data_IF_056248744978
#
_entry.id   IF_056248744978
#
_cell.length_a   1.000
_cell.length_b   1.000
_cell.length_c   1.000
_cell.angle_alpha   90.00
_cell.angle_beta   90.00
_cell.angle_gamma   90.00
#
_symmetry.space_group_name_H-M   'P 1'
#
loop_
_entity.id
_entity.type
_entity.pdbx_description
1 polymer ?
#
# COMPACT_ATOMS: atom_id res chain seq x y z
N UNK A 1 -69.86 -44.80 -35.88
CA UNK A 1 -71.04 -43.90 -35.33
C UNK A 1 -70.13 -42.07 -35.67
N UNK A 2 -70.30 -41.32 -36.33
CA UNK A 2 -70.64 -39.97 -35.84
C UNK A 2 -68.91 -39.20 -35.27
N UNK A 3 -67.85 -38.57 -35.94
CA UNK A 3 -68.05 -37.55 -36.55
C UNK A 3 -68.19 -36.23 -35.44
N UNK A 4 -67.13 -35.36 -35.05
CA UNK A 4 -66.99 -34.12 -35.86
C UNK A 4 -65.57 -33.35 -35.48
N UNK A 5 -65.39 -32.78 -37.10
CA UNK A 5 -64.45 -31.91 -36.90
C UNK A 5 -64.88 -30.43 -36.32
N UNK A 6 -63.50 -29.78 -35.16
CA UNK A 6 -63.63 -28.58 -36.42
C UNK A 6 -62.38 -27.70 -35.24
N UNK A 7 -61.61 -27.46 -36.29
CA UNK A 7 -60.55 -26.48 -35.75
C UNK A 7 -60.56 -24.90 -35.42
N UNK A 8 -59.80 -24.68 -34.77
CA UNK A 8 -59.23 -23.30 -34.67
C UNK A 8 -58.11 -22.56 -34.40
N UNK A 9 -57.37 -22.51 -35.29
CA UNK A 9 -56.61 -20.84 -35.45
C UNK A 9 -55.61 -20.58 -34.32
N UNK A 10 -54.37 -20.33 -34.54
CA UNK A 10 -52.72 -19.77 -34.21
C UNK A 10 -53.70 -18.22 -33.56
N UNK A 11 -52.91 -18.21 -32.24
CA UNK A 11 -52.05 -17.10 -32.00
C UNK A 11 -51.11 -17.08 -31.25
N UNK A 12 -50.19 -16.63 -31.97
CA UNK A 12 -48.53 -16.20 -31.53
C UNK A 12 -48.57 -15.35 -30.71
N UNK A 13 -48.38 -15.33 -29.16
CA UNK A 13 -47.48 -14.80 -28.12
C UNK A 13 -46.17 -14.63 -28.03
N UNK A 14 -45.30 -13.85 -28.94
CA UNK A 14 -43.85 -13.61 -28.38
C UNK A 14 -43.45 -13.55 -26.79
N UNK A 15 -42.99 -14.35 -26.25
CA UNK A 15 -42.81 -14.19 -24.97
C UNK A 15 -41.24 -13.52 -25.44
N UNK A 16 -41.29 -12.02 -24.96
CA UNK A 16 -39.97 -10.95 -24.60
C UNK A 16 -39.37 -11.47 -23.81
N UNK A 17 -38.00 -12.33 -23.74
CA UNK A 17 -37.56 -12.99 -22.37
C UNK A 17 -36.51 -11.64 -22.35
N UNK A 18 -36.82 -11.30 -20.53
CA UNK A 18 -36.14 -10.36 -19.84
C UNK A 18 -34.60 -11.02 -19.48
N UNK A 19 -33.42 -10.97 -19.86
CA UNK A 19 -31.78 -11.62 -19.23
C UNK A 19 -32.01 -9.81 -18.27
N UNK A 20 -32.62 -11.04 -17.15
CA UNK A 20 -31.83 -10.07 -15.86
C UNK A 20 -30.49 -10.00 -16.10
N UNK A 21 -29.48 -9.92 -16.52
CA UNK A 21 -28.12 -9.75 -16.37
C UNK A 21 -28.03 -9.77 -14.18
N UNK A 22 -27.66 -10.70 -13.81
CA UNK A 22 -27.62 -10.17 -12.14
C UNK A 22 -25.87 -10.50 -12.05
N UNK A 23 -25.57 -8.68 -12.12
CA UNK A 23 -24.04 -8.93 -12.36
C UNK A 23 -23.35 -9.31 -10.80
N UNK A 24 -23.13 -10.33 -10.76
CA UNK A 24 -22.44 -11.00 -9.71
C UNK A 24 -21.25 -9.75 -9.01
N UNK A 25 -21.77 -9.04 -7.95
CA UNK A 25 -20.79 -8.32 -7.50
C UNK A 25 -20.40 -9.38 -6.57
N UNK A 26 -18.49 -9.09 -7.24
CA UNK A 26 -17.71 -10.09 -6.41
C UNK A 26 -17.29 -9.25 -5.45
N UNK A 27 -17.79 -9.45 -4.33
CA UNK A 27 -17.20 -8.74 -2.81
C UNK A 27 -15.64 -9.12 -2.45
N UNK A 28 -14.69 -7.89 -2.67
CA UNK A 28 -13.74 -8.45 -2.82
C UNK A 28 -13.40 -9.20 -1.14
N UNK A 29 -12.70 -10.61 -1.11
CA UNK A 29 -12.94 -11.36 0.32
C UNK A 29 -11.80 -10.04 1.42
N UNK A 30 -12.28 -9.83 2.29
CA UNK A 30 -11.12 -9.12 3.02
C UNK A 30 -9.78 -9.35 3.35
N UNK A 31 -8.99 -8.51 3.38
CA UNK A 31 -7.75 -9.24 3.15
C UNK A 31 -6.96 -9.69 4.66
N UNK A 32 -6.33 -10.55 4.40
CA UNK A 32 -6.13 -11.49 6.38
C UNK A 32 -5.70 -10.29 7.30
N UNK A 33 -5.84 -10.55 8.31
CA UNK A 33 -5.43 -9.63 9.57
C UNK A 33 -3.82 -10.14 9.89
N UNK A 34 -2.69 -8.87 10.09
CA UNK A 34 -1.61 -9.62 10.38
C UNK A 34 -1.39 -10.36 11.69
N UNK A 35 -0.42 -11.52 11.54
CA UNK A 35 -0.31 -13.02 12.34
C UNK A 35 0.66 -12.23 13.51
N UNK A 36 1.19 -11.26 13.25
CA UNK A 36 2.41 -10.85 13.91
C UNK A 36 2.06 -9.19 14.57
N UNK A 37 2.97 -8.42 15.16
CA UNK A 37 2.40 -7.03 15.67
C UNK A 37 2.92 -6.59 14.56
N UNK A 38 1.46 -5.31 14.55
CA UNK A 38 1.66 -4.97 12.78
C UNK A 38 3.27 -4.01 13.22
N UNK A 39 3.42 -3.21 11.75
CA UNK A 39 4.76 -2.45 11.47
C UNK A 39 4.27 -1.75 11.22
N UNK A 40 3.50 -1.48 9.77
CA UNK A 40 3.14 -1.01 9.08
C UNK A 40 1.90 -0.35 8.89
N UNK A 41 1.38 0.66 9.20
CA UNK A 41 -0.17 0.74 8.61
C UNK A 41 -0.31 1.84 7.19
N UNK A 42 -1.25 1.23 6.54
CA UNK A 42 -1.67 2.45 5.25
C UNK A 42 -2.92 2.70 5.62
N UNK A 43 -3.45 3.93 5.46
CA UNK A 43 -5.01 4.58 5.69
C UNK A 43 -4.85 5.48 4.31
N UNK A 44 -6.29 5.52 4.34
CA UNK A 44 -6.63 6.97 3.58
C UNK A 44 -7.70 6.30 2.18
N UNK A 45 -7.03 6.67 1.10
CA UNK A 45 -7.60 6.67 -0.39
C UNK A 45 -7.26 4.84 -0.92
N UNK A 46 -7.56 4.15 -0.14
CA UNK A 46 -6.91 2.22 0.02
C UNK A 46 -8.44 1.73 -0.33
N UNK A 47 -8.44 0.68 -0.95
CA UNK A 47 -9.61 -0.57 -1.43
C UNK A 47 -9.57 -1.50 -0.63
N UNK A 48 -8.54 -1.87 -0.39
CA UNK A 48 -8.23 -3.49 0.81
C UNK A 48 -7.91 -3.26 1.93
N UNK A 49 -8.44 -3.63 3.14
CA UNK A 49 -8.56 -3.52 4.51
C UNK A 49 -8.38 -4.51 5.06
N UNK A 50 -7.93 -4.50 6.17
CA UNK A 50 -7.71 -5.94 7.33
C UNK A 50 -8.00 -5.74 8.47
N UNK A 51 -7.93 -3.85 8.83
CA UNK A 51 -8.07 -3.21 9.75
C UNK A 51 -9.70 -2.21 10.21
N UNK A 52 -10.01 -2.27 11.20
CA UNK A 52 -11.16 -1.37 11.33
C UNK A 52 -10.73 -0.10 11.79
N UNK A 53 -11.59 1.16 12.36
CA UNK A 53 -11.30 2.62 12.81
C UNK A 53 -10.05 2.41 13.33
N UNK A 54 -9.29 3.80 13.76
CA UNK A 54 -8.33 3.94 14.57
C UNK A 54 -8.94 3.94 16.11
N UNK A 55 -8.46 3.43 17.14
CA UNK A 55 -9.24 3.32 18.59
C UNK A 55 -7.92 4.19 19.38
N UNK A 56 -8.84 5.84 19.31
CA UNK A 56 -8.02 6.45 20.51
C UNK A 56 -7.56 6.19 21.80
N UNK A 57 -7.88 4.73 22.47
CA UNK A 57 -7.53 4.55 23.89
C UNK A 57 -6.32 3.66 23.62
N UNK A 58 -6.62 2.66 22.33
CA UNK A 58 -5.67 1.86 22.31
C UNK A 58 -3.83 2.53 21.29
N UNK A 59 -4.54 2.90 20.27
CA UNK A 59 -3.70 3.53 18.99
C UNK A 59 -2.88 5.08 19.57
N UNK A 60 -2.43 4.82 20.84
CA UNK A 60 -1.58 5.88 21.43
C UNK A 60 -0.67 6.95 20.33
N UNK A 61 -0.12 5.88 19.93
CA UNK A 61 1.13 6.69 19.14
C UNK A 61 0.30 7.43 17.88
N UNK A 62 -0.33 6.86 17.35
CA UNK A 62 -1.16 7.25 15.83
C UNK A 62 -1.91 8.22 16.54
N UNK A 63 -2.84 8.84 17.47
CA UNK A 63 -3.93 9.51 17.99
C UNK A 63 -2.76 10.33 18.53
N UNK A 64 -1.72 10.77 19.44
CA UNK A 64 -0.43 12.07 19.03
C UNK A 64 -0.65 12.77 18.10
N UNK A 65 -0.23 11.66 16.52
CA UNK A 65 0.62 12.20 15.99
C UNK A 65 -0.85 12.64 15.06
N UNK A 66 -1.81 12.92 15.89
CA UNK A 66 -2.93 13.30 14.85
C UNK A 66 -3.37 12.59 13.16
N UNK A 67 -3.04 10.93 13.37
CA UNK A 67 -3.44 10.08 12.31
C UNK A 67 -5.34 10.08 12.89
N UNK A 68 -5.77 9.71 11.84
CA UNK A 68 -7.24 9.24 12.06
C UNK A 68 -7.72 8.64 10.53
N UNK A 69 -8.48 7.69 10.83
CA UNK A 69 -9.34 6.36 9.67
C UNK A 69 -10.07 5.96 10.16
N UNK A 70 -11.38 5.13 9.21
CA UNK A 70 -12.23 4.71 9.73
C UNK A 70 -11.93 3.12 8.82
N UNK A 71 -10.98 2.99 8.74
CA UNK A 71 -10.34 1.88 7.94
C UNK A 71 -8.93 1.80 7.29
N UNK A 72 -7.88 0.89 8.14
CA UNK A 72 -6.50 0.48 7.28
C UNK A 72 -6.02 -0.63 6.76
N UNK A 73 -4.93 -1.15 6.25
CA UNK A 73 -4.22 -1.97 5.76
C UNK A 73 -2.98 -2.10 6.85
N UNK A 74 -3.26 -3.19 7.47
CA UNK A 74 -2.05 -3.19 8.71
C UNK A 74 -0.99 -4.46 8.19
N UNK A 75 0.33 -4.30 8.03
CA UNK A 75 1.43 -5.14 7.62
C UNK A 75 1.99 -5.37 9.15
N UNK A 76 2.44 -6.79 9.05
CA UNK A 76 3.31 -7.48 9.75
C UNK A 76 5.08 -7.69 9.21
N UNK A 77 5.75 -7.75 10.04
CA UNK A 77 6.91 -8.07 9.51
C UNK A 77 7.30 -9.21 8.65
N UNK A 78 6.31 -10.42 8.71
CA UNK A 78 5.90 -11.70 7.95
C UNK A 78 5.41 -11.02 6.64
N UNK A 79 4.36 -10.42 6.63
CA UNK A 79 3.90 -9.64 5.38
C UNK A 79 4.32 -8.94 4.42
N UNK A 80 5.38 -8.20 5.20
CA UNK A 80 6.45 -7.55 4.71
C UNK A 80 7.61 -8.14 3.41
N UNK A 81 8.36 -8.91 4.57
CA UNK A 81 9.20 -10.25 4.15
C UNK A 81 8.77 -10.95 2.61
N UNK A 82 7.37 -11.55 2.78
CA UNK A 82 6.68 -12.15 2.09
C UNK A 82 6.55 -11.42 0.58
N UNK A 83 6.76 -10.02 0.32
CA UNK A 83 7.03 -9.51 -0.84
C UNK A 83 8.20 -9.60 -1.64
N UNK A 84 8.16 -9.48 -3.10
CA UNK A 84 9.21 -9.25 -3.96
C UNK A 84 10.15 -8.21 -3.59
N UNK A 85 11.38 -8.64 -3.16
CA UNK A 85 12.40 -7.89 -2.16
C UNK A 85 13.46 -7.47 -3.74
N UNK A 86 13.72 -5.53 -3.22
CA UNK A 86 14.56 -5.15 -4.11
C UNK A 86 15.84 -4.73 -3.36
N UNK A 87 17.45 -4.68 -3.95
CA UNK A 87 18.16 -4.44 -3.70
C UNK A 87 18.37 -3.09 -3.78
N UNK A 88 19.18 -2.44 -3.17
CA UNK A 88 20.24 -1.12 -3.33
C UNK A 88 21.07 -0.88 -2.51
N UNK A 89 22.27 0.34 -2.95
CA UNK A 89 23.21 0.71 -2.66
C UNK A 89 23.33 1.90 -2.64
N UNK A 90 22.69 2.93 -1.66
CA UNK A 90 23.09 4.26 -1.71
C UNK A 90 24.63 4.47 -0.66
N UNK A 91 25.27 5.54 -0.59
CA UNK A 91 25.48 5.94 0.16
C UNK A 91 25.03 6.72 1.48
N UNK A 92 25.04 6.28 2.72
CA UNK A 92 24.21 7.31 3.50
C UNK A 92 25.03 8.21 4.37
N UNK A 93 23.63 8.81 4.74
CA UNK A 93 24.34 10.34 5.35
C UNK A 93 24.93 10.06 6.70
N UNK A 94 24.54 9.11 7.08
CA UNK A 94 25.56 8.85 8.97
C UNK A 94 26.96 8.43 9.00
N UNK A 95 27.34 7.73 7.98
CA UNK A 95 28.72 7.60 8.15
C UNK A 95 29.69 7.52 6.73
N UNK A 96 28.94 8.61 5.65
CA UNK A 96 29.44 8.33 4.15
C UNK A 96 29.71 7.16 3.74
N UNK A 97 29.37 5.96 3.81
CA UNK A 97 29.59 4.54 3.38
C UNK A 97 28.51 3.98 2.46
N UNK A 98 28.51 3.35 1.52
CA UNK A 98 27.75 2.57 0.72
C UNK A 98 26.94 1.48 1.51
N UNK A 99 25.95 1.50 1.52
CA UNK A 99 25.06 0.18 2.72
C UNK A 99 24.42 -1.13 1.67
N UNK A 100 24.20 -2.01 1.77
CA UNK A 100 23.45 -2.68 1.26
C UNK A 100 21.95 -2.57 1.77
N UNK A 101 20.68 -2.01 1.20
CA UNK A 101 19.34 -1.95 1.94
C UNK A 101 18.50 -3.09 0.75
N UNK A 102 17.47 -3.74 1.33
CA UNK A 102 16.79 -4.52 0.58
C UNK A 102 15.27 -4.45 1.37
N UNK A 103 14.19 -4.53 0.42
CA UNK A 103 12.93 -4.61 0.82
C UNK A 103 11.97 -4.25 -0.40
N UNK A 104 10.42 -4.88 0.04
CA UNK A 104 9.74 -4.04 -1.85
C UNK A 104 9.67 -2.96 -1.63
N UNK A 105 9.58 -2.86 -2.99
CA UNK A 105 8.84 -1.71 -3.78
C UNK A 105 8.00 -1.17 -2.65
N UNK A 106 7.91 0.05 -2.83
CA UNK A 106 6.60 1.32 -1.78
C UNK A 106 5.21 0.73 -3.00
N UNK A 107 5.74 0.81 -3.91
CA UNK A 107 4.28 0.38 -4.90
C UNK A 107 3.83 -0.92 -4.90
N UNK A 108 4.53 -2.18 -4.45
CA UNK A 108 3.92 -3.35 -4.29
C UNK A 108 3.47 -3.20 -2.55
N UNK A 109 4.02 -2.50 -1.81
CA UNK A 109 3.12 -2.27 -0.26
C UNK A 109 2.03 -1.64 -0.84
N UNK A 110 2.09 -0.54 -1.36
CA UNK A 110 0.86 -0.28 -1.65
C UNK A 110 -0.21 -1.31 -2.47
N UNK A 111 -0.10 -1.76 -2.87
CA UNK A 111 -0.65 -2.44 -4.28
C UNK A 111 -1.84 -3.81 -2.49
N UNK A 112 -0.83 -3.93 -2.17
CA UNK A 112 -1.61 -4.66 -1.19
C UNK A 112 -2.80 -4.30 -0.10
N UNK A 113 -2.83 -2.78 -0.42
CA UNK A 113 -4.04 -2.30 0.16
C UNK A 113 -4.95 -1.43 -0.84
N UNK A 114 -4.82 -1.71 -2.21
CA UNK A 114 -5.44 -1.70 -3.38
C UNK A 114 -4.91 -0.72 -3.76
N UNK A 115 -4.02 -0.33 -3.95
CA UNK A 115 -3.61 1.34 -4.26
C UNK A 115 -3.28 1.20 -5.77
N UNK A 116 -3.47 1.24 -7.20
CA UNK A 116 -2.90 1.01 -7.92
C UNK A 116 -1.41 1.85 -8.43
N UNK A 117 -0.29 1.57 -8.94
CA UNK A 117 0.63 1.94 -9.25
C UNK A 117 0.71 3.38 -9.89
N UNK A 118 -0.06 3.40 -11.42
CA UNK A 118 -0.62 4.67 -12.16
C UNK A 118 -1.89 5.85 -11.08
N UNK A 119 -2.44 5.54 -10.18
CA UNK A 119 -3.15 6.05 -9.20
C UNK A 119 -2.43 7.31 -9.19
N UNK A 120 -3.15 8.64 -9.48
CA UNK A 120 -3.03 10.32 -9.04
C UNK A 120 -3.09 10.34 -7.85
N UNK A 121 -2.22 10.11 -6.59
CA UNK A 121 -2.48 10.05 -5.08
C UNK A 121 -1.00 10.52 -4.58
N UNK A 122 -1.16 11.38 -3.68
CA UNK A 122 -0.38 11.79 -2.70
C UNK A 122 -0.02 10.66 -1.69
N UNK A 123 0.75 10.52 -1.05
CA UNK A 123 1.21 9.84 0.23
C UNK A 123 2.09 10.47 1.58
N UNK A 124 1.29 10.51 2.42
CA UNK A 124 2.10 11.09 3.44
C UNK A 124 2.99 9.78 4.11
N UNK A 125 4.46 10.21 4.67
CA UNK A 125 5.18 8.81 4.96
C UNK A 125 5.22 9.11 6.32
N UNK A 126 4.99 8.63 7.22
CA UNK A 126 5.61 9.02 8.84
C UNK A 126 5.92 7.95 9.63
N UNK A 127 7.16 8.24 10.40
CA UNK A 127 8.02 8.06 10.94
C UNK A 127 7.56 7.84 12.27
N UNK A 128 7.93 7.07 13.29
CA UNK A 128 8.35 6.84 14.96
C UNK A 128 8.01 7.82 15.75
N UNK A 129 9.04 8.75 15.18
CA UNK A 129 9.16 10.37 15.80
C UNK A 129 8.84 11.17 15.77
N UNK A 130 7.60 11.05 14.56
CA UNK A 130 6.74 12.60 14.13
C UNK A 130 7.26 12.50 12.86
N UNK A 131 8.58 12.24 12.33
CA UNK A 131 8.60 12.88 11.30
C UNK A 131 7.56 12.29 10.25
N UNK A 132 7.81 14.02 9.31
CA UNK A 132 6.82 13.00 8.18
C UNK A 132 6.72 14.15 6.93
N UNK A 133 6.73 13.29 5.98
CA UNK A 133 6.88 13.87 4.33
C UNK A 133 5.76 13.38 3.40
N UNK A 134 5.78 14.41 2.88
CA UNK A 134 4.98 14.50 1.68
C UNK A 134 5.20 13.56 -0.04
N UNK A 135 4.75 12.97 -0.70
CA UNK A 135 5.65 12.23 -1.69
C UNK A 135 4.49 12.14 -2.50
N UNK A 136 4.51 12.59 -4.08
CA UNK A 136 3.64 12.12 -5.36
C UNK A 136 3.68 10.66 -5.59
N UNK A 137 2.91 9.63 -6.05
CA UNK A 137 3.07 8.36 -6.28
C UNK A 137 4.13 8.22 -7.68
N UNK A 138 3.94 9.31 -8.64
CA UNK A 138 4.56 9.91 -9.49
C UNK A 138 6.59 9.20 -8.88
N UNK A 139 6.70 10.37 -8.32
CA UNK A 139 8.17 10.38 -7.30
C UNK A 139 8.68 8.91 -7.00
N UNK A 140 7.27 8.37 -6.05
CA UNK A 140 7.74 7.23 -5.63
C UNK A 140 8.32 5.79 -6.57
N UNK A 141 7.55 5.74 -7.92
CA UNK A 141 7.66 5.09 -9.10
C UNK A 141 9.26 5.68 -9.38
N UNK A 142 9.24 6.57 -9.97
CA UNK A 142 10.59 7.58 -10.26
C UNK A 142 11.82 6.93 -9.79
N UNK A 143 11.63 7.20 -8.59
CA UNK A 143 12.90 7.16 -7.58
C UNK A 143 13.03 5.49 -6.99
N UNK A 144 11.82 4.99 -7.53
CA UNK A 144 12.00 3.08 -7.32
C UNK A 144 11.98 2.87 -5.88
N UNK A 145 11.50 3.90 -4.82
CA UNK A 145 11.37 3.63 -3.73
C UNK A 145 11.27 2.64 -3.00
N UNK A 146 11.74 1.78 -2.42
CA UNK A 146 11.95 0.50 -1.33
C UNK A 146 11.15 0.75 0.17
N UNK A 147 10.52 0.08 0.69
CA UNK A 147 10.36 -0.33 2.28
C UNK A 147 11.47 -1.59 2.43
N UNK A 148 12.67 -0.59 2.64
CA UNK A 148 13.48 -1.28 3.30
C UNK A 148 13.53 -1.89 4.97
N UNK A 149 13.48 -3.24 4.85
CA UNK A 149 13.14 -4.26 6.27
C UNK A 149 15.03 -4.66 6.79
N UNK A 150 16.49 -4.51 5.59
CA UNK A 150 17.54 -5.16 5.70
C UNK A 150 18.49 -4.29 5.52
N UNK A 151 19.20 -3.94 6.34
CA UNK A 151 20.53 -3.54 6.19
C UNK A 151 21.70 -4.28 5.97
N UNK A 152 22.80 -4.44 5.09
CA UNK A 152 23.74 -5.43 5.34
C UNK A 152 23.35 -6.70 5.53
N UNK A 153 22.33 -7.09 5.30
CA UNK A 153 21.99 -8.59 5.10
C UNK A 153 21.34 -8.67 6.67
N UNK A 154 21.01 -7.57 7.36
CA UNK A 154 20.71 -7.70 8.84
C UNK A 154 19.44 -7.10 9.03
N UNK A 155 18.19 -7.99 9.77
CA UNK A 155 16.72 -7.30 9.52
C UNK A 155 17.14 -5.47 10.46
N UNK A 156 16.33 -4.85 10.42
CA UNK A 156 16.51 -3.72 10.71
C UNK A 156 15.73 -2.97 12.44
N UNK A 157 16.63 -2.73 13.44
CA UNK A 157 15.75 -2.88 14.41
C UNK A 157 15.33 -1.68 15.02
N UNK A 158 13.53 -1.61 15.67
CA UNK A 158 13.39 -0.62 16.12
C UNK A 158 14.52 0.22 16.80
N UNK A 159 14.46 1.47 17.03
CA UNK A 159 15.88 2.47 17.98
C UNK A 159 16.74 2.64 16.65
N UNK A 160 17.18 2.06 15.77
CA UNK A 160 17.67 2.49 14.70
C UNK A 160 17.28 3.13 13.68
N UNK A 161 17.62 2.43 11.93
CA UNK A 161 16.81 3.22 10.97
C UNK A 161 15.56 2.47 11.02
N UNK A 162 15.55 1.00 11.65
CA UNK A 162 14.25 -0.04 11.58
C UNK A 162 12.97 0.75 12.47
N UNK A 163 11.91 0.00 12.37
CA UNK A 163 12.22 -1.90 11.74
C UNK A 163 11.57 -1.67 10.17
N UNK A 164 11.50 -0.73 9.31
CA UNK A 164 11.55 -0.16 8.05
C UNK A 164 11.98 1.08 7.99
N UNK A 165 12.34 1.20 6.70
CA UNK A 165 12.80 2.38 6.44
C UNK A 165 12.24 3.19 4.48
N UNK A 166 11.37 3.83 4.54
CA UNK A 166 11.08 4.29 2.91
C UNK A 166 12.21 5.17 2.16
N UNK A 167 12.80 4.16 1.07
CA UNK A 167 14.08 4.57 1.08
C UNK A 167 14.31 4.78 -0.33
N UNK A 168 14.96 5.26 -1.34
CA UNK A 168 15.35 5.23 -2.35
C UNK A 168 17.04 5.48 -2.46
N UNK A 169 17.82 4.71 -3.96
CA UNK A 169 19.29 4.65 -3.81
C UNK A 169 19.37 6.29 -4.80
N UNK A 170 19.90 7.04 -3.42
CA UNK A 170 19.81 8.50 -3.53
C UNK A 170 21.35 9.00 -4.78
N UNK A 171 22.31 7.46 -4.92
CA UNK A 171 23.36 7.60 -5.34
C UNK A 171 23.34 7.50 -7.13
N UNK A 172 22.13 6.92 -7.80
CA UNK A 172 21.85 6.48 -8.97
C UNK A 172 20.60 8.10 -9.76
N UNK A 173 19.94 8.34 -8.99
CA UNK A 173 18.88 9.09 -8.84
C UNK A 173 19.75 10.87 -9.65
N UNK A 174 19.09 11.55 -10.70
CA UNK A 174 19.65 12.84 -11.01
C UNK A 174 18.67 13.77 -10.07
N UNK A 175 17.68 13.44 -9.84
CA UNK A 175 17.40 14.79 -8.96
C UNK A 175 18.48 14.60 -7.48
N UNK A 176 19.57 13.53 -6.88
CA UNK A 176 20.06 13.91 -5.57
C UNK A 176 21.41 13.71 -5.91
N UNK A 177 21.98 13.03 -6.91
CA UNK A 177 22.94 12.10 -6.55
C UNK A 177 24.47 13.12 -6.43
N UNK A 178 23.61 14.20 -7.12
CA UNK A 178 25.11 15.49 -7.29
C UNK A 178 24.81 16.58 -6.04
N UNK A 179 23.88 16.13 -5.20
CA UNK A 179 24.00 16.97 -3.51
C UNK A 179 24.76 16.33 -2.52
N UNK A 180 24.85 17.34 -1.71
CA UNK A 180 25.74 16.70 -0.59
C UNK A 180 24.89 15.74 0.31
N UNK A 181 25.74 14.67 0.80
CA UNK A 181 25.16 13.79 1.43
C UNK A 181 23.65 13.34 2.41
N UNK A 182 24.13 14.30 3.33
CA UNK A 182 22.76 14.72 4.15
C UNK A 182 21.87 15.40 3.82
N UNK A 183 21.81 15.83 2.52
CA UNK A 183 20.56 16.86 1.89
C UNK A 183 20.10 15.10 0.85
N UNK A 184 20.51 14.42 0.54
CA UNK A 184 19.74 13.35 -0.63
C UNK A 184 18.46 12.82 0.54
N UNK A 185 18.62 12.38 1.54
CA UNK A 185 17.40 11.25 2.19
C UNK A 185 16.53 12.22 2.57
N UNK A 186 15.93 13.68 2.60
CA UNK A 186 14.91 14.38 3.27
C UNK A 186 13.60 13.64 2.73
N UNK A 187 13.10 12.67 1.50
CA UNK A 187 11.90 11.95 1.60
C UNK A 187 12.23 10.74 2.10
N UNK A 188 13.21 10.56 3.19
CA UNK A 188 13.13 9.35 3.39
C UNK A 188 13.09 8.94 4.71
N UNK A 189 12.21 8.96 5.58
CA UNK A 189 11.30 8.71 6.80
C UNK A 189 12.05 7.19 7.32
N UNK A 190 12.76 6.99 8.28
CA UNK A 190 13.11 5.95 8.61
C UNK A 190 12.21 5.40 9.52
N UNK A 191 12.20 4.10 10.44
CA UNK A 191 11.26 3.84 11.59
C UNK A 191 9.35 4.14 10.95
N UNK A 192 9.76 3.97 9.35
CA UNK A 192 8.38 4.26 8.92
C UNK A 192 7.03 3.27 9.90
N UNK A 193 5.91 3.94 9.99
CA UNK A 193 4.99 3.62 10.76
C UNK A 193 3.67 3.29 10.18
N UNK A 194 3.24 4.29 9.39
CA UNK A 194 2.02 4.87 9.19
C UNK A 194 2.51 5.13 7.63
N UNK A 195 1.35 5.15 6.85
CA UNK A 195 1.39 5.58 5.37
C UNK A 195 -0.51 6.18 4.71
N UNK A 196 -0.42 7.29 4.98
CA UNK A 196 -1.20 8.08 4.56
C UNK A 196 -1.67 7.98 2.65
N UNK A 197 -2.79 7.59 2.38
CA UNK A 197 -3.27 7.67 1.34
C UNK A 197 -4.08 8.70 0.64
N UNK A 198 -3.50 9.43 -0.03
CA UNK A 198 -4.37 11.35 -0.12
C UNK A 198 -4.59 10.68 -2.05
N UNK A 199 -6.04 11.53 -1.99
CA UNK A 199 -6.73 11.46 -3.61
C UNK A 199 -5.75 13.02 -4.26
N UNK A 200 -5.49 13.37 -4.87
CA UNK A 200 -5.18 14.46 -5.58
C UNK A 200 -6.44 15.04 -6.18
#
# INVERSE_FOLDING_TARGET
MSMNKRNFVAAGMGLAGLWTATGSSHAATPAKAPSGPTLLTISGAITQSNRGALDTTIDQMMGKHGIQFDKAHALDATALQRMPAVTIKPTLEYDSKPHTLKGPLLTTVLAAAGVAAGSPVQLVLRAVDGYNVTISMADVQAYRMIVATHIDGQPMALGGLGPQWAVYDADVLPAFKDKPVKERFGLCPWGLYHIEVKKV
#
